data_IF_993074999743
#
_entry.id   IF_993074999743
#
_cell.length_a   1.000
_cell.length_b   1.000
_cell.length_c   1.000
_cell.angle_alpha   90.00
_cell.angle_beta   90.00
_cell.angle_gamma   90.00
#
_symmetry.space_group_name_H-M   'P 1'
#
loop_
_entity.id
_entity.type
_entity.pdbx_description
1 polymer ?
#
# COMPACT_ATOMS: atom_id res chain seq x y z
N UNK A 1 12.96 60.98 14.93
CA UNK A 1 11.89 61.30 14.43
C UNK A 1 11.63 60.96 13.35
N UNK A 2 11.20 60.06 12.57
CA UNK A 2 10.53 59.66 10.99
C UNK A 2 9.94 57.86 11.15
N UNK A 3 8.05 58.13 11.39
CA UNK A 3 7.25 56.94 11.13
C UNK A 3 7.99 56.26 10.02
N UNK A 4 7.94 55.21 9.72
CA UNK A 4 7.81 54.88 8.26
C UNK A 4 7.05 53.24 8.43
N UNK A 5 5.77 53.32 8.04
CA UNK A 5 4.48 52.47 7.81
C UNK A 5 4.58 51.31 7.26
N UNK A 6 4.83 50.15 7.74
CA UNK A 6 4.11 48.77 6.75
C UNK A 6 4.27 48.51 5.64
N UNK A 7 4.76 47.35 5.56
CA UNK A 7 4.68 46.24 4.39
C UNK A 7 4.32 45.00 5.06
N UNK A 8 3.08 44.88 5.55
CA UNK A 8 2.46 44.16 5.48
C UNK A 8 2.39 42.80 4.83
N UNK A 9 3.55 41.88 4.80
CA UNK A 9 3.41 40.97 3.06
C UNK A 9 2.18 39.74 3.86
N UNK A 10 1.12 39.97 2.78
CA UNK A 10 0.00 39.02 4.15
C UNK A 10 0.69 37.45 4.29
N UNK A 11 0.12 36.96 5.64
CA UNK A 11 -0.64 35.92 5.90
C UNK A 11 -1.86 35.24 4.76
N UNK A 12 -1.11 34.33 3.83
CA UNK A 12 -1.91 33.30 3.11
C UNK A 12 -1.24 32.20 2.80
N UNK A 13 0.18 31.44 3.50
CA UNK A 13 -0.20 29.90 2.96
C UNK A 13 -1.05 28.67 4.33
N UNK A 14 -2.16 29.23 4.52
CA UNK A 14 -2.72 28.00 5.45
C UNK A 14 -2.62 26.57 4.15
N UNK A 15 -1.62 25.86 4.53
CA UNK A 15 -1.41 24.46 4.40
C UNK A 15 -2.48 24.03 4.95
N UNK A 16 -3.50 23.53 4.31
CA UNK A 16 -4.49 22.98 4.86
C UNK A 16 -4.28 21.24 4.54
N UNK A 17 -3.10 21.33 5.52
CA UNK A 17 -2.47 19.55 6.26
C UNK A 17 -4.15 19.89 7.06
N UNK A 18 -5.37 19.14 6.41
CA UNK A 18 -6.54 18.38 7.09
C UNK A 18 -6.33 17.90 8.01
N UNK A 19 -6.12 18.33 9.59
CA UNK A 19 -6.42 17.66 10.34
C UNK A 19 -7.66 16.70 10.33
N UNK A 20 -7.38 15.39 10.59
CA UNK A 20 -8.86 14.39 10.93
C UNK A 20 -9.24 14.33 12.10
N UNK A 21 -10.16 14.75 12.28
CA UNK A 21 -9.95 14.98 14.01
C UNK A 21 -10.08 13.65 14.44
N UNK A 22 -9.64 13.47 15.50
CA UNK A 22 -9.47 12.29 16.22
C UNK A 22 -11.38 11.41 16.44
N UNK A 23 -12.07 12.25 16.51
CA UNK A 23 -13.38 11.94 16.58
C UNK A 23 -14.02 11.39 14.77
N UNK A 24 -13.27 11.82 13.77
CA UNK A 24 -13.69 11.10 12.66
C UNK A 24 -13.12 9.63 12.37
N UNK A 25 -12.22 9.54 12.91
CA UNK A 25 -11.56 7.93 13.28
C UNK A 25 -12.38 7.58 13.85
N UNK A 26 -12.55 7.93 15.21
CA UNK A 26 -13.21 6.72 16.35
C UNK A 26 -14.69 6.52 15.06
N UNK A 27 -15.62 7.78 14.50
CA UNK A 27 -16.43 7.61 14.06
C UNK A 27 -16.25 6.71 12.63
N UNK A 28 -15.15 6.35 11.98
CA UNK A 28 -14.84 5.69 10.94
C UNK A 28 -14.60 4.55 11.12
N UNK A 29 -14.63 4.13 12.37
CA UNK A 29 -13.99 2.83 13.07
C UNK A 29 -14.70 2.13 13.89
N UNK A 30 -15.82 3.01 14.05
CA UNK A 30 -16.92 2.65 14.33
C UNK A 30 -17.77 1.78 13.05
N UNK A 31 -17.96 2.40 12.04
CA UNK A 31 -18.71 2.23 10.64
C UNK A 31 -17.79 0.78 10.26
N UNK A 32 -16.79 1.09 10.41
CA UNK A 32 -15.66 -0.39 10.07
C UNK A 32 -16.46 -1.16 10.93
N UNK A 33 -16.92 -1.40 11.91
CA UNK A 33 -16.90 -2.29 13.01
C UNK A 33 -18.64 -2.95 12.39
N UNK A 34 -19.17 -2.32 12.05
CA UNK A 34 -20.66 -2.60 11.71
C UNK A 34 -20.74 -2.91 10.92
N UNK A 35 -19.91 -2.55 9.82
CA UNK A 35 -19.75 -3.44 8.15
C UNK A 35 -18.95 -4.67 8.23
N UNK A 36 -18.41 -4.67 9.06
CA UNK A 36 -17.61 -5.74 9.16
C UNK A 36 -18.30 -7.14 9.31
N UNK A 37 -19.08 -6.72 11.14
CA UNK A 37 -20.29 -7.21 11.32
C UNK A 37 -21.15 -7.75 10.61
N UNK A 38 -21.60 -7.56 9.46
CA UNK A 38 -23.05 -7.71 8.59
C UNK A 38 -22.66 -9.05 7.87
N UNK A 39 -21.96 -9.23 8.26
CA UNK A 39 -21.29 -10.75 6.80
C UNK A 39 -21.38 -11.89 8.00
N UNK A 40 -21.11 -13.33 6.96
CA UNK A 40 -21.21 -14.52 7.96
C UNK A 40 -19.93 -14.57 8.99
N UNK A 41 -19.29 -13.76 8.25
CA UNK A 41 -17.70 -14.51 9.09
C UNK A 41 -17.87 -13.04 10.21
N UNK A 42 -17.00 -13.08 11.55
CA UNK A 42 -16.17 -12.20 11.96
C UNK A 42 -15.09 -12.38 12.14
N UNK A 43 -14.27 -11.29 13.04
CA UNK A 43 -12.60 -11.14 12.70
C UNK A 43 -11.82 -11.90 13.50
N UNK A 44 -12.58 -13.18 13.89
CA UNK A 44 -11.66 -14.37 14.98
C UNK A 44 -11.83 -15.56 13.93
N UNK A 45 -10.87 -16.06 14.88
CA UNK A 45 -10.55 -17.92 14.48
C UNK A 45 -11.29 -18.49 14.32
N UNK A 46 -12.11 -18.32 15.30
CA UNK A 46 -13.12 -19.37 15.26
C UNK A 46 -14.44 -19.25 14.23
N UNK A 47 -14.61 -17.84 13.86
CA UNK A 47 -15.64 -17.67 13.10
C UNK A 47 -14.96 -18.17 11.38
N UNK A 48 -13.58 -17.82 11.63
CA UNK A 48 -12.84 -17.83 10.18
C UNK A 48 -13.02 -19.51 9.70
N UNK A 49 -12.83 -20.00 10.77
CA UNK A 49 -12.47 -21.56 10.47
C UNK A 49 -13.53 -22.50 9.81
N UNK A 50 -14.93 -21.65 9.52
CA UNK A 50 -16.23 -22.53 9.20
C UNK A 50 -15.74 -22.21 7.51
N UNK A 51 -15.39 -21.88 7.47
CA UNK A 51 -15.37 -21.15 5.53
C UNK A 51 -15.08 -22.73 5.40
N UNK A 52 -15.76 -22.68 3.71
CA UNK A 52 -15.86 -24.08 3.22
C UNK A 52 -15.39 -23.63 1.43
N UNK A 53 -13.93 -24.09 0.95
CA UNK A 53 -13.77 -24.29 -0.79
C UNK A 53 -14.95 -24.09 -1.11
N UNK A 54 -15.46 -23.73 -2.32
CA UNK A 54 -16.14 -23.58 -3.11
C UNK A 54 -16.39 -24.78 -3.40
N UNK A 55 -16.90 -25.78 -4.14
CA UNK A 55 -17.29 -26.81 -5.17
C UNK A 55 -16.33 -26.25 -6.41
N UNK A 56 -16.68 -25.42 -6.67
CA UNK A 56 -16.15 -24.89 -8.65
C UNK A 56 -14.40 -25.03 -8.27
N UNK A 57 -13.83 -24.45 -7.33
CA UNK A 57 -12.23 -24.12 -6.96
C UNK A 57 -12.13 -25.64 -6.88
N UNK A 58 -12.54 -26.25 -5.93
CA UNK A 58 -12.45 -28.03 -5.62
C UNK A 58 -12.24 -28.56 -6.71
N UNK A 59 -13.18 -28.09 -7.90
CA UNK A 59 -13.51 -29.30 -9.36
C UNK A 59 -12.32 -28.50 -10.48
N UNK A 60 -11.98 -27.30 -10.08
CA UNK A 60 -11.53 -26.31 -11.23
C UNK A 60 -9.93 -27.45 -11.67
N UNK A 61 -9.11 -27.86 -10.66
CA UNK A 61 -8.08 -28.60 -10.64
C UNK A 61 -6.62 -28.44 -11.20
N UNK A 62 -6.82 -27.16 -12.38
CA UNK A 62 -5.71 -26.31 -12.89
C UNK A 62 -6.25 -24.76 -13.15
N UNK A 63 -4.48 -24.43 -12.52
CA UNK A 63 -5.18 -22.86 -12.71
C UNK A 63 -3.47 -22.13 -13.35
N UNK A 64 -3.75 -20.89 -14.02
CA UNK A 64 -2.27 -20.29 -14.38
C UNK A 64 -2.13 -18.92 -13.80
N UNK A 65 -1.37 -19.06 -12.87
CA UNK A 65 -0.49 -17.28 -12.09
C UNK A 65 0.23 -17.17 -13.10
N UNK A 66 0.18 -15.80 -12.82
CA UNK A 66 1.36 -14.92 -13.69
C UNK A 66 1.74 -13.90 -12.88
N UNK A 67 3.23 -14.19 -12.52
CA UNK A 67 3.69 -13.09 -12.16
C UNK A 67 4.32 -11.77 -13.14
N UNK A 68 3.27 -10.98 -13.39
CA UNK A 68 3.29 -9.35 -13.74
C UNK A 68 3.18 -8.10 -13.44
N UNK A 69 4.40 -7.56 -13.32
CA UNK A 69 4.50 -6.17 -12.81
C UNK A 69 5.55 -5.54 -13.43
N UNK A 70 6.08 -4.14 -12.44
CA UNK A 70 6.91 -2.85 -12.86
C UNK A 70 8.32 -3.70 -12.82
N UNK A 71 7.98 -4.88 -12.16
CA UNK A 71 9.29 -5.38 -11.92
C UNK A 71 9.48 -6.80 -13.49
N UNK A 72 8.57 -6.66 -13.80
CA UNK A 72 8.80 -7.13 -15.52
C UNK A 72 9.35 -6.64 -16.47
N UNK A 73 9.18 -5.23 -16.40
CA UNK A 73 9.92 -4.07 -17.20
C UNK A 73 11.78 -4.10 -17.45
N UNK A 74 12.68 -4.65 -16.70
CA UNK A 74 13.73 -4.50 -17.07
C UNK A 74 13.95 -5.86 -17.79
N UNK A 75 12.94 -7.08 -17.66
CA UNK A 75 13.35 -8.19 -18.12
C UNK A 75 13.92 -9.11 -17.95
N UNK A 76 15.10 -9.34 -16.45
CA UNK A 76 15.86 -9.44 -16.19
C UNK A 76 16.18 -9.69 -14.66
N UNK A 77 16.49 -10.87 -14.44
CA UNK A 77 16.64 -11.34 -13.10
C UNK A 77 15.75 -11.98 -12.27
N UNK A 78 14.57 -11.53 -11.89
CA UNK A 78 13.24 -12.24 -11.27
C UNK A 78 12.77 -11.00 -10.84
N UNK A 79 11.47 -11.25 -10.04
CA UNK A 79 10.50 -10.48 -9.02
C UNK A 79 10.78 -9.25 -8.49
N UNK A 80 12.23 -10.22 -7.92
CA UNK A 80 12.48 -9.08 -6.56
C UNK A 80 13.45 -8.00 -7.60
N UNK A 81 13.78 -7.84 -8.42
CA UNK A 81 14.16 -6.85 -9.16
C UNK A 81 14.20 -5.40 -8.58
N UNK A 82 13.29 -4.89 -8.33
CA UNK A 82 12.80 -4.04 -7.52
C UNK A 82 13.56 -3.41 -6.03
N UNK A 83 13.80 -4.97 -5.54
CA UNK A 83 14.68 -5.00 -4.13
C UNK A 83 15.91 -4.64 -4.57
N UNK A 84 16.37 -6.09 -5.17
CA UNK A 84 17.52 -6.23 -5.82
C UNK A 84 18.53 -5.22 -6.64
N UNK A 85 18.09 -4.63 -7.27
CA UNK A 85 18.85 -3.38 -8.18
C UNK A 85 19.38 -1.78 -7.40
N UNK A 86 18.50 -1.83 -5.83
CA UNK A 86 19.53 -1.32 -4.71
C UNK A 86 20.41 -2.35 -3.89
N UNK A 87 20.97 -3.79 -3.81
CA UNK A 87 21.78 -4.42 -3.39
C UNK A 87 23.45 -4.26 -4.22
N UNK A 88 23.73 -3.02 -3.54
CA UNK A 88 25.42 -2.50 -3.65
C UNK A 88 26.34 -4.05 -3.08
N UNK A 89 25.71 -4.52 -2.23
CA UNK A 89 26.56 -6.06 -1.72
C UNK A 89 26.80 -6.99 -2.39
N UNK A 90 26.36 -7.04 -3.62
CA UNK A 90 25.98 -8.17 -4.33
C UNK A 90 24.52 -8.76 -4.63
N UNK A 91 23.83 -8.41 -5.23
CA UNK A 91 22.97 -9.22 -5.68
C UNK A 91 23.11 -10.90 -6.22
N UNK A 92 23.13 -11.80 -5.84
CA UNK A 92 23.25 -13.12 -6.39
C UNK A 92 23.02 -13.46 -7.75
N UNK A 93 22.79 -12.92 -8.54
CA UNK A 93 22.45 -12.38 -10.43
C UNK A 93 22.98 -11.46 -10.38
N UNK A 94 23.46 -10.41 -10.26
CA UNK A 94 24.01 -9.51 -10.79
C UNK A 94 23.24 -7.99 -11.31
N UNK A 95 21.81 -8.17 -10.17
CA UNK A 95 20.90 -7.32 -10.49
C UNK A 95 21.45 -5.90 -10.55
N UNK A 96 22.00 -5.40 -9.34
CA UNK A 96 22.65 -4.06 -8.98
C UNK A 96 23.54 -3.60 -9.91
N UNK A 97 24.41 -4.47 -10.62
CA UNK A 97 25.59 -4.33 -11.95
C UNK A 97 24.61 -3.78 -13.29
N UNK A 98 23.57 -5.19 -13.45
CA UNK A 98 23.03 -4.95 -14.35
C UNK A 98 21.87 -3.32 -14.26
N UNK A 99 21.43 -2.89 -13.61
CA UNK A 99 20.42 -1.60 -13.17
C UNK A 99 21.08 -0.44 -13.52
N UNK A 100 22.59 -0.22 -12.92
CA UNK A 100 23.47 0.41 -13.21
C UNK A 100 23.76 0.76 -15.00
N UNK A 101 23.72 -0.06 -15.62
CA UNK A 101 24.62 -0.21 -16.91
C UNK A 101 23.25 -0.32 -18.15
N UNK A 102 22.08 -0.36 -17.59
CA UNK A 102 20.74 0.38 -18.15
C UNK A 102 20.24 1.63 -18.33
#
# INVERSE_FOLDING_TARGET
MQTFQWIRCGTAAALLAGAVAASDIDQTLKTIDEVARRGPFQPTWESLAGYRVPEWYVDAKFGIFIHWGVYSVPAFGNEWYPREMYNASGSRRGIYEHHLKT
#
